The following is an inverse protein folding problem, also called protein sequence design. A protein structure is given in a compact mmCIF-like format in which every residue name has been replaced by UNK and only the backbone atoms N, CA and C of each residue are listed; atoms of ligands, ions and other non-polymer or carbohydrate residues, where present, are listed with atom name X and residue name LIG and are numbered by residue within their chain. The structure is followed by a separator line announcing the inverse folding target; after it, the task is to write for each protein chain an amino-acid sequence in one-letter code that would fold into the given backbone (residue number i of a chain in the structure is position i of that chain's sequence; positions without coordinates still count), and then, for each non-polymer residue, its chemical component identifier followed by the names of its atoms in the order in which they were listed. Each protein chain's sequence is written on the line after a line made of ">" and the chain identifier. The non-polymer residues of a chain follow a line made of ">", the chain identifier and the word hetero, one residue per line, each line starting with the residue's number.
data_IF_906302659961
#
_entry.id   IF_906302659961
#
_cell.length_a   1.000
_cell.length_b   1.000
_cell.length_c   1.000
_cell.angle_alpha   90.00
_cell.angle_beta   90.00
_cell.angle_gamma   90.00
#
_symmetry.space_group_name_H-M   'P 1'
#
loop_
_entity.id
_entity.type
_entity.pdbx_description
1 polymer ?
#
# COMPACT_ATOMS: atom_id res chain seq x y z
N UNK A 1 5.42 -30.24 12.57
CA UNK A 1 5.34 -30.86 11.06
C UNK A 1 6.79 -31.24 11.09
N UNK A 2 6.84 -33.21 11.67
CA UNK A 2 7.88 -33.59 11.21
C UNK A 2 8.12 -34.38 10.18
N UNK A 3 9.16 -34.15 9.01
CA UNK A 3 9.38 -34.71 7.63
C UNK A 3 9.80 -36.77 8.58
N UNK A 4 9.56 -37.18 7.48
CA UNK A 4 10.46 -39.14 7.78
C UNK A 4 11.66 -38.65 7.37
N UNK A 5 12.70 -39.43 8.37
CA UNK A 5 14.25 -38.79 8.25
C UNK A 5 14.78 -39.40 7.27
N UNK A 6 13.91 -40.60 6.36
CA UNK A 6 14.53 -41.43 5.55
C UNK A 6 14.53 -40.84 4.10
N UNK A 7 13.50 -39.43 4.36
CA UNK A 7 13.31 -38.48 3.10
C UNK A 7 14.67 -37.25 2.93
N UNK A 8 15.59 -37.35 2.00
CA UNK A 8 16.54 -36.48 2.08
C UNK A 8 15.87 -34.75 1.82
N UNK A 9 16.10 -34.10 2.65
CA UNK A 9 15.74 -33.01 2.30
C UNK A 9 15.97 -32.30 1.15
N UNK A 10 16.64 -33.00 0.36
CA UNK A 10 17.54 -31.77 -0.95
C UNK A 10 16.45 -32.58 -2.26
N UNK A 11 16.29 -33.74 -1.99
CA UNK A 11 15.60 -34.14 -2.55
C UNK A 11 13.87 -33.98 -2.60
N UNK A 12 13.04 -33.12 -1.80
CA UNK A 12 11.63 -32.78 -1.25
C UNK A 12 11.43 -32.51 -2.55
N UNK A 13 10.54 -32.29 -3.21
CA UNK A 13 9.93 -31.36 -4.60
C UNK A 13 9.64 -30.18 -3.92
N UNK A 14 8.41 -30.25 -2.64
CA UNK A 14 8.49 -29.61 -1.60
C UNK A 14 9.58 -28.32 -0.77
N UNK A 15 10.59 -28.62 -1.30
CA UNK A 15 11.64 -28.07 -1.05
C UNK A 15 12.36 -26.63 -2.17
N UNK A 16 11.62 -27.25 -3.31
CA UNK A 16 12.20 -26.33 -5.07
C UNK A 16 11.86 -25.19 -4.71
N UNK A 17 12.79 -24.26 -5.49
CA UNK A 17 11.91 -22.81 -5.40
C UNK A 17 10.37 -22.47 -5.85
N UNK A 18 9.97 -22.12 -5.69
CA UNK A 18 8.40 -22.08 -6.51
C UNK A 18 8.97 -20.84 -7.80
N UNK A 19 9.00 -21.34 -8.97
CA UNK A 19 8.80 -20.65 -9.87
C UNK A 19 8.94 -18.71 -9.99
N UNK A 20 9.77 -18.06 -10.56
CA UNK A 20 9.16 -16.97 -10.49
C UNK A 20 7.76 -16.05 -10.67
N UNK A 21 7.42 -15.84 -9.75
CA UNK A 21 5.50 -15.31 -9.97
C UNK A 21 5.40 -15.03 -11.31
N UNK A 22 4.34 -15.16 -12.07
CA UNK A 22 4.44 -14.60 -13.37
C UNK A 22 4.18 -13.20 -12.84
N UNK A 23 4.26 -12.23 -13.95
CA UNK A 23 4.58 -10.62 -13.69
C UNK A 23 2.86 -10.22 -13.14
N UNK A 24 3.26 -10.33 -12.07
CA UNK A 24 1.81 -9.35 -10.94
C UNK A 24 1.73 -7.93 -11.26
N UNK A 25 0.85 -7.44 -11.90
CA UNK A 25 0.08 -6.21 -12.13
C UNK A 25 0.58 -5.41 -11.32
N UNK A 26 1.52 -4.39 -11.29
CA UNK A 26 1.54 -3.39 -10.22
C UNK A 26 0.52 -2.79 -10.10
N UNK A 27 0.33 -2.57 -8.25
CA UNK A 27 -0.81 -2.10 -7.73
C UNK A 27 -0.62 -0.98 -8.58
N UNK A 28 -2.38 -0.38 -8.89
CA UNK A 28 -2.72 0.65 -9.03
C UNK A 28 -2.03 1.91 -8.51
N UNK A 29 -1.47 3.18 -8.88
CA UNK A 29 -0.66 4.35 -8.03
C UNK A 29 -2.04 4.47 -7.01
N UNK A 30 -2.26 4.82 -6.20
CA UNK A 30 -3.20 5.58 -4.67
C UNK A 30 -3.76 6.53 -5.90
N UNK A 31 -4.47 5.89 -6.38
CA UNK A 31 -5.63 7.16 -6.42
C UNK A 31 -6.66 7.44 -5.37
N UNK A 32 -6.62 8.33 -4.80
CA UNK A 32 -7.62 8.53 -3.17
C UNK A 32 -9.04 8.31 -4.00
N UNK A 33 -9.44 7.28 -3.43
CA UNK A 33 -10.92 7.39 -3.33
C UNK A 33 -11.96 8.30 -4.14
N UNK A 34 -12.47 8.39 -4.84
CA UNK A 34 -13.83 9.04 -5.43
C UNK A 34 -14.45 9.44 -4.28
N UNK A 35 -13.78 10.34 -3.36
CA UNK A 35 -14.68 10.70 -1.91
C UNK A 35 -15.19 12.12 -2.18
N UNK A 36 -16.66 12.13 -2.00
CA UNK A 36 -17.49 13.40 -1.76
C UNK A 36 -16.98 13.73 -1.03
N UNK A 37 -16.74 15.65 -1.52
CA UNK A 37 -15.93 16.32 -0.95
C UNK A 37 -16.95 16.97 0.31
N UNK A 38 -18.51 16.60 -0.25
CA UNK A 38 -19.42 16.83 1.51
C UNK A 38 -19.78 15.92 2.27
N UNK A 39 -18.75 14.94 2.06
CA UNK A 39 -18.90 13.32 2.68
C UNK A 39 -18.11 13.95 4.62
N UNK A 40 -19.31 13.78 5.35
CA UNK A 40 -19.02 14.24 6.72
C UNK A 40 -17.70 13.46 7.10
N UNK A 41 -16.51 14.40 7.08
CA UNK A 41 -14.94 14.12 7.58
C UNK A 41 -14.22 14.54 6.70
N UNK A 42 -15.14 15.40 5.38
CA UNK A 42 -14.06 15.83 4.71
C UNK A 42 -14.03 17.10 5.30
N UNK A 43 -12.59 17.56 6.00
CA UNK A 43 -12.76 19.08 6.61
C UNK A 43 -12.01 19.31 5.24
N UNK A 44 -12.68 20.81 5.07
CA UNK A 44 -11.87 22.25 4.58
C UNK A 44 -10.82 22.05 5.64
N UNK A 45 -9.12 21.70 5.38
CA UNK A 45 -8.07 22.20 5.60
C UNK A 45 -7.79 23.32 5.09
N UNK A 46 -7.81 24.41 5.51
CA UNK A 46 -7.02 25.80 5.41
C UNK A 46 -8.20 26.88 5.20
N UNK A 47 -8.24 27.23 6.65
CA UNK A 47 -8.92 28.99 6.77
C UNK A 47 -7.66 29.75 7.70
N UNK A 48 -6.89 29.23 7.33
CA UNK A 48 -5.46 29.55 7.76
C UNK A 48 -4.15 30.19 6.85
N UNK A 49 -5.04 30.49 5.38
CA UNK A 49 -4.03 31.06 4.43
C UNK A 49 -4.97 32.93 3.94
N UNK A 50 -5.42 32.93 5.40
CA UNK A 50 -6.15 34.28 5.13
C UNK A 50 -4.80 35.38 6.43
N UNK A 51 -3.78 35.60 6.48
CA UNK A 51 -2.84 36.17 6.71
C UNK A 51 -2.79 37.56 6.20
N UNK A 52 -3.73 38.42 7.35
CA UNK A 52 -3.85 39.71 7.41
C UNK A 52 -2.91 40.55 6.23
N UNK A 53 -2.79 41.24 5.41
CA UNK A 53 -2.07 42.28 4.85
C UNK A 53 -2.12 43.25 5.96
N UNK A 54 -0.43 43.54 7.02
CA UNK A 54 -0.24 44.51 7.75
C UNK A 54 -0.34 45.76 6.84
N UNK A 55 -1.43 46.78 6.78
CA UNK A 55 -1.70 47.77 6.19
C UNK A 55 -0.28 49.01 7.08
N UNK A 56 0.58 49.32 5.96
CA UNK A 56 1.44 50.29 6.13
C UNK A 56 1.05 51.40 6.42
N UNK A 57 0.67 52.55 6.96
CA UNK A 57 0.24 54.00 7.10
C UNK A 57 0.69 54.72 8.76
#
# INVERSE_FOLDING_TARGET
>A
MQTDPTIDPIADPSNQPLDAPEEQPRPLPDTPPDTDPLAPGSSPEDEDALGLPEDDS
#
